data_IF_581919731356
#
_entry.id   IF_581919731356
#
_cell.length_a   1.000
_cell.length_b   1.000
_cell.length_c   1.000
_cell.angle_alpha   90.00
_cell.angle_beta   90.00
_cell.angle_gamma   90.00
#
_symmetry.space_group_name_H-M   'P 1'
#
loop_
_entity.id
_entity.type
_entity.pdbx_description
1 polymer ?
#
# COMPACT_ATOMS: atom_id res chain seq x y z
N UNK A 1 5.86 38.07 46.27
CA UNK A 1 5.81 39.36 45.58
C UNK A 1 4.51 38.78 44.84
N UNK A 2 3.20 39.04 44.87
CA UNK A 2 2.21 39.12 44.15
C UNK A 2 1.61 40.54 43.37
N UNK A 3 2.02 40.26 42.10
CA UNK A 3 1.80 41.41 41.22
C UNK A 3 -0.06 41.94 41.56
N UNK A 4 0.03 43.28 41.50
CA UNK A 4 -1.30 43.24 41.55
C UNK A 4 -2.26 43.34 40.03
N UNK A 5 -3.28 42.18 40.00
CA UNK A 5 -4.01 41.71 38.86
C UNK A 5 -3.90 39.88 38.87
N UNK A 6 -3.11 39.37 39.56
CA UNK A 6 -3.14 37.71 39.18
C UNK A 6 -3.77 37.45 40.41
N UNK A 7 -4.55 36.50 39.90
CA UNK A 7 -5.73 35.63 40.48
C UNK A 7 -4.96 34.79 41.47
N UNK A 8 -5.51 34.30 42.46
CA UNK A 8 -5.12 33.49 43.22
C UNK A 8 -5.85 32.10 43.37
N UNK A 9 -5.02 30.85 43.14
CA UNK A 9 -6.14 29.66 43.71
C UNK A 9 -5.04 28.96 43.75
N UNK A 10 -5.29 27.69 43.54
CA UNK A 10 -5.19 26.17 44.54
C UNK A 10 -5.18 25.13 43.61
N UNK A 11 -4.03 23.89 43.91
CA UNK A 11 -3.98 22.57 43.00
C UNK A 11 -5.60 22.22 42.90
N UNK A 12 -6.05 22.32 41.72
CA UNK A 12 -7.58 21.38 41.40
C UNK A 12 -8.74 22.13 41.73
N UNK A 13 -8.29 23.83 41.64
CA UNK A 13 -9.55 24.69 41.81
C UNK A 13 -9.81 25.22 40.38
N UNK A 14 -11.08 24.99 40.28
CA UNK A 14 -11.20 25.24 38.86
C UNK A 14 -11.77 26.70 38.27
N UNK A 15 -10.84 27.00 37.02
CA UNK A 15 -10.55 28.64 36.82
C UNK A 15 -11.33 28.35 35.27
N UNK A 16 -12.96 29.10 35.71
CA UNK A 16 -13.50 29.99 34.06
C UNK A 16 -12.74 30.75 33.88
N UNK A 17 -12.21 30.55 32.60
CA UNK A 17 -11.80 31.58 31.36
C UNK A 17 -13.16 32.68 31.04
N UNK A 18 -12.76 33.57 30.78
CA UNK A 18 -13.65 34.96 30.49
C UNK A 18 -13.65 34.36 28.78
N UNK A 19 -12.97 34.07 28.06
CA UNK A 19 -12.88 34.36 26.81
C UNK A 19 -13.14 32.27 26.60
N UNK A 20 -13.99 31.94 25.34
CA UNK A 20 -14.25 31.29 24.92
C UNK A 20 -13.24 29.94 24.52
N UNK A 21 -13.09 29.32 25.08
CA UNK A 21 -11.96 28.25 24.21
C UNK A 21 -10.26 28.52 24.95
N UNK A 22 -10.15 29.08 25.38
CA UNK A 22 -8.45 29.24 26.03
C UNK A 22 -7.87 30.09 25.09
N UNK A 23 -8.23 30.24 24.19
CA UNK A 23 -7.09 30.76 22.70
C UNK A 23 -6.01 31.34 23.18
N UNK A 24 -6.55 32.57 23.91
CA UNK A 24 -5.57 33.84 24.81
C UNK A 24 -4.37 33.03 25.41
N UNK A 25 -4.32 32.08 26.24
CA UNK A 25 -4.10 31.42 27.47
C UNK A 25 -2.94 30.44 26.65
N UNK A 26 -3.02 29.78 25.03
CA UNK A 26 -2.51 28.62 24.69
C UNK A 26 -1.51 29.83 23.10
N UNK A 27 -2.51 31.12 23.02
CA UNK A 27 -1.15 32.18 22.43
C UNK A 27 -0.51 32.90 22.75
N UNK A 28 -0.77 33.72 24.21
CA UNK A 28 -0.27 34.51 25.23
C UNK A 28 0.03 34.88 26.04
N UNK A 29 0.69 33.62 26.87
CA UNK A 29 0.69 33.04 28.20
C UNK A 29 -0.16 33.49 29.17
N UNK A 30 -1.12 34.01 28.93
CA UNK A 30 -2.23 35.00 30.43
C UNK A 30 -3.41 34.99 29.86
N UNK A 31 -4.66 35.02 30.30
CA UNK A 31 -5.77 35.03 30.42
C UNK A 31 -6.41 35.32 31.73
N UNK A 32 -7.74 36.16 31.50
CA UNK A 32 -8.27 36.57 32.55
C UNK A 32 -9.25 35.28 32.39
N UNK A 33 -9.51 35.09 34.09
CA UNK A 33 -10.77 34.31 34.31
C UNK A 33 -10.90 34.39 36.00
N UNK A 34 -11.98 33.52 36.42
CA UNK A 34 -12.55 33.26 37.50
C UNK A 34 -12.61 32.03 38.82
N UNK A 35 -12.47 32.12 39.79
CA UNK A 35 -11.79 30.92 40.23
C UNK A 35 -12.92 30.84 41.02
N UNK A 36 -13.74 29.56 40.29
CA UNK A 36 -15.45 29.12 41.33
C UNK A 36 -15.27 29.14 42.44
N UNK A 37 -14.17 28.60 43.11
CA UNK A 37 -13.93 28.04 44.84
C UNK A 37 -14.15 29.41 45.60
N UNK A 38 -13.07 30.40 45.56
CA UNK A 38 -13.11 32.07 46.01
C UNK A 38 -14.14 32.45 45.01
N UNK A 39 -14.72 32.68 44.23
CA UNK A 39 -15.36 33.55 43.29
C UNK A 39 -14.76 34.72 42.96
N UNK A 40 -13.05 34.98 43.29
CA UNK A 40 -13.03 36.22 42.47
C UNK A 40 -11.75 36.16 41.02
N UNK A 41 -12.23 37.10 40.67
CA UNK A 41 -11.23 37.39 39.45
C UNK A 41 -10.02 38.11 39.02
N UNK A 42 -9.23 37.05 38.37
CA UNK A 42 -8.10 37.71 37.77
C UNK A 42 -6.76 37.06 36.89
N UNK A 43 -6.01 37.74 36.54
CA UNK A 43 -5.16 37.25 35.60
C UNK A 43 -4.69 35.56 35.66
N UNK A 44 -4.34 35.11 34.73
CA UNK A 44 -4.21 33.53 34.95
C UNK A 44 -2.95 32.90 33.54
N UNK A 45 -1.67 32.57 34.09
CA UNK A 45 -0.55 32.51 33.59
C UNK A 45 -0.89 30.59 33.14
N UNK A 46 -0.82 30.08 32.22
CA UNK A 46 -0.56 28.89 31.14
C UNK A 46 0.35 27.73 31.94
N UNK A 47 1.30 28.36 32.29
CA UNK A 47 2.59 27.53 33.46
C UNK A 47 2.01 27.04 34.71
N UNK A 48 0.85 27.50 34.95
CA UNK A 48 -0.05 26.97 36.21
C UNK A 48 -1.31 26.73 36.50
N UNK A 49 -1.87 26.29 35.27
CA UNK A 49 -2.93 25.56 35.05
C UNK A 49 -2.84 24.83 33.20
N UNK A 50 -3.94 23.64 33.54
CA UNK A 50 -4.24 22.76 32.68
C UNK A 50 -5.26 23.27 31.92
N UNK A 51 -5.02 23.29 30.42
CA UNK A 51 -6.86 23.28 29.82
C UNK A 51 -7.08 22.14 28.99
N UNK A 52 -8.48 21.65 29.68
CA UNK A 52 -8.91 20.57 28.92
C UNK A 52 -9.87 21.06 28.49
N UNK A 53 -10.13 20.51 26.84
CA UNK A 53 -11.43 21.17 26.43
C UNK A 53 -12.47 20.26 26.88
N UNK A 54 -13.46 20.85 27.62
CA UNK A 54 -14.82 19.82 27.64
C UNK A 54 -16.00 20.68 27.16
N UNK A 55 -16.74 20.10 27.04
CA UNK A 55 -18.34 20.50 26.12
C UNK A 55 -19.34 20.92 27.76
N UNK A 56 -19.26 20.26 28.70
CA UNK A 56 -20.28 20.14 30.15
C UNK A 56 -19.37 20.31 31.03
N UNK A 57 -19.14 21.28 31.95
CA UNK A 57 -18.57 21.12 33.29
C UNK A 57 -18.08 20.07 33.73
N UNK A 58 -17.11 20.00 34.20
CA UNK A 58 -16.40 18.43 34.75
C UNK A 58 -16.50 18.08 36.00
N UNK A 59 -16.85 16.82 36.53
CA UNK A 59 -17.35 15.95 36.73
C UNK A 59 -16.60 16.08 38.24
N UNK A 60 -17.25 16.02 39.63
CA UNK A 60 -16.33 16.24 40.65
C UNK A 60 -15.23 15.41 40.69
N UNK A 61 -15.51 14.12 40.52
CA UNK A 61 -14.85 12.62 40.17
C UNK A 61 -13.62 13.03 39.68
N UNK A 62 -13.39 13.77 38.28
CA UNK A 62 -12.80 14.62 37.17
C UNK A 62 -11.74 15.28 38.16
N UNK A 63 -12.30 16.09 38.99
CA UNK A 63 -11.72 17.47 39.31
C UNK A 63 -11.16 16.85 40.85
N UNK A 64 -11.53 15.84 41.13
CA UNK A 64 -10.66 15.29 42.60
C UNK A 64 -9.44 14.59 42.05
N UNK A 65 -9.14 14.19 40.38
CA UNK A 65 -7.89 13.33 40.38
C UNK A 65 -6.84 14.79 39.79
N UNK A 66 -6.96 15.79 40.06
CA UNK A 66 -5.92 16.91 39.61
C UNK A 66 -5.55 17.27 41.24
N UNK A 67 -6.46 16.88 41.99
CA UNK A 67 -6.59 17.26 43.49
C UNK A 67 -5.45 16.26 43.86
N UNK A 68 -5.75 15.01 43.50
CA UNK A 68 -4.81 13.82 44.26
C UNK A 68 -2.92 13.76 43.69
N UNK A 69 -1.96 13.93 45.20
CA UNK A 69 -0.95 13.71 45.31
C UNK A 69 -0.21 12.00 43.83
N UNK A 70 0.53 12.23 43.54
CA UNK A 70 1.11 10.98 42.43
C UNK A 70 1.11 10.07 43.43
N UNK A 71 1.42 9.76 44.70
CA UNK A 71 1.32 8.54 45.29
C UNK A 71 -0.16 7.98 45.45
N UNK A 72 -1.71 9.07 45.84
CA UNK A 72 -2.44 9.05 45.36
C UNK A 72 -3.27 8.35 44.19
N UNK A 73 -2.71 8.69 43.22
CA UNK A 73 -3.36 8.68 41.88
C UNK A 73 -2.83 7.27 41.77
N UNK A 74 -1.01 6.51 41.95
CA UNK A 74 -0.73 5.69 42.18
C UNK A 74 -1.65 4.57 42.38
N UNK A 75 -2.25 4.61 44.07
CA UNK A 75 -3.25 4.00 44.69
C UNK A 75 -4.29 4.03 44.27
N UNK A 76 -4.89 4.76 43.61
CA UNK A 76 -5.80 4.40 42.71
C UNK A 76 -6.06 3.81 42.02
N UNK A 77 -4.63 3.56 40.93
CA UNK A 77 -4.54 3.17 39.63
C UNK A 77 -4.06 1.52 39.44
N UNK A 78 -3.56 1.28 41.06
CA UNK A 78 -3.77 -0.06 41.68
C UNK A 78 -4.81 -0.73 42.34
N UNK A 79 -5.91 0.02 42.73
CA UNK A 79 -7.18 -0.04 42.98
C UNK A 79 -7.72 -0.61 41.45
N UNK A 80 -8.24 0.36 40.56
CA UNK A 80 -8.54 0.48 39.15
C UNK A 80 -8.05 -0.73 38.60
N UNK A 81 -6.46 -1.09 38.85
CA UNK A 81 -6.07 -2.19 38.11
C UNK A 81 -6.34 -3.96 38.58
N UNK A 82 -6.53 -3.59 40.04
CA UNK A 82 -6.94 -4.61 40.66
C UNK A 82 -8.90 -4.85 40.85
N UNK A 83 -9.60 -3.79 40.45
CA UNK A 83 -11.06 -4.00 40.20
C UNK A 83 -11.05 -4.59 38.94
N UNK A 84 -10.55 -3.89 37.61
CA UNK A 84 -10.28 -4.27 36.19
C UNK A 84 -9.95 -6.16 35.69
N UNK A 85 -9.29 -6.10 37.21
CA UNK A 85 -9.01 -8.01 37.03
C UNK A 85 -10.58 -8.92 38.29
N UNK A 86 -10.71 -8.02 38.53
CA UNK A 86 -11.75 -8.67 39.09
C UNK A 86 -13.02 -8.76 38.27
N UNK A 87 -13.41 -7.60 37.74
CA UNK A 87 -14.26 -7.70 36.70
C UNK A 87 -14.29 -8.60 35.59
N UNK A 88 -12.98 -8.77 35.18
CA UNK A 88 -12.95 -9.67 33.66
C UNK A 88 -13.27 -11.05 34.08
N UNK A 89 -13.81 -11.64 34.97
CA UNK A 89 -14.51 -12.95 35.49
C UNK A 89 -15.93 -12.86 35.34
N UNK A 90 -16.73 -11.79 34.67
CA UNK A 90 -18.13 -12.28 34.84
C UNK A 90 -18.25 -11.42 33.19
N UNK A 91 -18.33 -10.82 32.27
CA UNK A 91 -18.53 -10.52 31.02
C UNK A 91 -17.81 -11.31 29.82
N UNK A 92 -18.35 -12.64 29.70
CA UNK A 92 -17.93 -13.07 28.78
C UNK A 92 -18.59 -12.85 27.28
N UNK A 93 -18.20 -11.74 26.58
CA UNK A 93 -17.76 -11.55 24.97
C UNK A 93 -16.16 -12.42 24.85
N UNK A 94 -16.34 -13.41 24.63
CA UNK A 94 -15.21 -14.72 24.59
C UNK A 94 -14.62 -14.12 23.31
N UNK A 95 -13.45 -13.42 23.80
CA UNK A 95 -11.73 -13.20 23.09
C UNK A 95 -11.50 -14.67 22.74
N UNK A 96 -11.22 -14.61 21.35
CA UNK A 96 -10.39 -15.54 20.40
C UNK A 96 -8.66 -15.54 21.25
N UNK A 97 -8.20 -17.03 21.70
CA UNK A 97 -6.91 -17.28 22.12
C UNK A 97 -6.98 -18.31 21.23
N UNK A 98 -5.28 -18.48 20.84
CA UNK A 98 -4.45 -19.67 20.81
C UNK A 98 -4.52 -20.93 21.78
N UNK A 99 -5.53 -20.87 23.04
CA UNK A 99 -4.84 -21.00 23.61
C UNK A 99 -5.29 -22.64 23.65
N UNK A 100 -6.33 -22.80 23.01
CA UNK A 100 -7.07 -24.84 22.80
C UNK A 100 -5.60 -24.78 21.55
N UNK A 101 -5.64 -24.32 20.64
CA UNK A 101 -4.69 -24.89 19.14
C UNK A 101 -3.17 -25.09 19.90
N UNK A 102 -2.42 -24.19 21.00
CA UNK A 102 -1.81 -24.58 21.41
C UNK A 102 -1.43 -25.56 22.71
N UNK A 103 -2.47 -26.09 22.91
CA UNK A 103 -2.22 -27.56 24.05
C UNK A 103 -1.89 -28.79 22.91
N UNK A 104 -2.52 -28.70 22.17
CA UNK A 104 -2.14 -29.83 20.88
C UNK A 104 -0.89 -29.92 20.09
N UNK A 105 -0.95 -28.50 19.67
CA UNK A 105 0.25 -28.24 18.71
C UNK A 105 1.77 -27.37 19.09
N UNK A 106 1.70 -26.73 20.57
CA UNK A 106 2.60 -25.93 20.83
C UNK A 106 3.87 -26.53 21.73
N UNK A 107 4.77 -26.37 21.39
CA UNK A 107 6.19 -27.20 22.16
C UNK A 107 5.93 -26.99 23.80
N UNK A 108 6.01 -27.76 25.05
CA UNK A 108 5.49 -27.85 25.72
C UNK A 108 7.13 -26.95 26.72
N UNK A 109 7.02 -26.08 27.07
CA UNK A 109 8.39 -25.35 27.57
C UNK A 109 8.60 -26.23 29.08
N UNK A 110 8.21 -26.64 29.79
CA UNK A 110 8.10 -27.80 30.93
C UNK A 110 8.28 -29.17 30.96
N UNK A 111 8.31 -29.87 29.75
CA UNK A 111 8.51 -31.23 29.43
C UNK A 111 10.10 -31.68 29.87
N UNK A 112 10.75 -31.19 29.98
CA UNK A 112 12.46 -30.93 29.94
C UNK A 112 12.71 -31.15 31.52
N UNK A 113 11.89 -30.68 32.83
CA UNK A 113 12.66 -30.35 33.87
C UNK A 113 11.63 -31.97 34.57
N UNK A 114 12.25 -32.67 34.67
CA UNK A 114 11.58 -33.59 35.73
C UNK A 114 13.48 -33.82 37.01
N UNK A 115 12.72 -33.71 37.92
CA UNK A 115 13.91 -34.08 39.09
C UNK A 115 15.31 -33.33 39.32
N UNK A 116 14.97 -32.45 40.15
CA UNK A 116 15.17 -32.76 41.70
C UNK A 116 15.14 -31.30 42.71
N UNK A 117 14.34 -31.34 43.35
CA UNK A 117 14.74 -30.38 44.64
C UNK A 117 14.48 -29.17 44.71
N UNK A 118 13.70 -28.31 45.82
CA UNK A 118 13.83 -27.40 46.17
C UNK A 118 12.57 -26.13 45.04
N UNK A 119 11.75 -25.19 46.03
CA UNK A 119 11.35 -24.40 46.11
C UNK A 119 9.94 -24.15 45.09
N UNK A 120 8.88 -24.67 45.45
CA UNK A 120 7.94 -23.90 44.51
C UNK A 120 7.79 -22.39 44.41
N UNK A 121 8.33 -22.13 43.37
CA UNK A 121 7.96 -20.64 42.73
C UNK A 121 6.58 -21.22 42.36
N UNK A 122 5.54 -19.98 42.38
CA UNK A 122 4.29 -19.58 42.01
C UNK A 122 4.28 -20.00 40.79
N UNK A 123 3.31 -20.65 40.25
CA UNK A 123 2.71 -21.34 38.90
C UNK A 123 2.27 -19.83 38.07
N UNK A 124 1.58 -19.18 39.33
CA UNK A 124 1.26 -17.59 38.47
C UNK A 124 1.46 -17.24 37.53
N UNK A 125 3.08 -16.87 37.79
CA UNK A 125 3.60 -15.91 36.87
C UNK A 125 4.54 -16.52 35.64
N UNK A 126 4.25 -17.50 35.03
CA UNK A 126 4.60 -18.42 33.83
C UNK A 126 4.08 -17.50 32.75
N UNK A 127 4.13 -16.77 32.25
CA UNK A 127 3.51 -16.45 30.86
C UNK A 127 2.76 -17.38 30.12
N UNK A 128 2.08 -17.48 29.30
CA UNK A 128 1.12 -18.33 28.73
C UNK A 128 2.22 -18.49 27.36
N UNK A 129 2.64 -19.71 26.72
CA UNK A 129 3.64 -19.62 25.55
C UNK A 129 2.57 -18.97 24.48
N UNK A 130 1.17 -18.87 24.12
CA UNK A 130 0.43 -18.58 23.11
C UNK A 130 -0.21 -17.03 23.56
N UNK A 131 0.10 -16.28 24.40
CA UNK A 131 -0.11 -15.12 24.86
C UNK A 131 1.04 -14.05 24.65
N UNK A 132 0.73 -12.71 24.53
CA UNK A 132 2.27 -11.92 24.09
C UNK A 132 2.97 -11.75 25.21
N UNK A 133 4.54 -11.73 24.47
CA UNK A 133 5.53 -11.65 25.65
C UNK A 133 6.45 -10.22 24.80
N UNK A 134 7.33 -9.78 26.00
CA UNK A 134 8.88 -9.54 25.10
C UNK A 134 9.87 -10.12 25.35
N UNK A 135 10.28 -10.88 25.77
CA UNK A 135 10.95 -11.92 25.67
C UNK A 135 11.12 -12.81 24.44
N UNK A 136 12.22 -13.13 23.66
CA UNK A 136 12.14 -13.58 22.63
C UNK A 136 12.05 -15.39 22.97
N UNK A 137 11.65 -15.67 21.83
CA UNK A 137 11.61 -17.45 22.44
C UNK A 137 13.11 -17.86 21.75
N UNK A 138 12.94 -19.53 23.05
CA UNK A 138 14.60 -19.97 22.99
C UNK A 138 13.79 -20.97 21.91
N UNK A 139 12.93 -21.43 21.37
CA UNK A 139 12.47 -23.01 20.73
C UNK A 139 11.06 -22.51 19.61
N UNK A 140 11.22 -22.76 18.87
CA UNK A 140 9.87 -22.64 17.82
C UNK A 140 8.51 -23.09 18.65
N UNK A 141 7.73 -21.77 18.34
CA UNK A 141 6.49 -22.45 18.92
C UNK A 141 5.53 -23.79 18.89
N UNK A 142 5.64 -24.04 17.61
CA UNK A 142 5.06 -25.44 16.77
C UNK A 142 5.96 -26.31 17.28
N UNK A 143 5.29 -27.66 17.60
CA UNK A 143 6.10 -29.17 17.63
C UNK A 143 6.77 -29.33 16.63
N UNK A 144 5.75 -29.42 14.95
CA UNK A 144 5.94 -29.67 13.90
C UNK A 144 7.28 -28.95 13.26
N UNK A 145 7.45 -27.70 13.44
CA UNK A 145 8.65 -26.72 13.37
C UNK A 145 10.02 -27.43 13.46
N UNK A 146 10.73 -28.07 12.47
CA UNK A 146 11.86 -28.57 12.56
C UNK A 146 12.83 -27.96 13.63
N UNK A 147 13.90 -28.85 14.32
CA UNK A 147 14.59 -28.22 15.07
C UNK A 147 15.97 -27.64 14.55
N UNK A 148 16.13 -27.59 12.65
CA UNK A 148 16.95 -27.34 12.47
C UNK A 148 16.53 -25.62 12.00
N UNK A 149 15.64 -26.03 12.22
CA UNK A 149 14.91 -24.09 12.37
C UNK A 149 14.70 -23.32 13.52
N UNK A 150 15.02 -23.40 14.31
CA UNK A 150 14.68 -23.05 15.89
C UNK A 150 15.56 -21.91 15.84
N UNK A 151 16.80 -21.70 15.24
CA UNK A 151 17.47 -20.03 15.19
C UNK A 151 16.69 -19.28 14.35
N UNK A 152 16.22 -20.01 13.05
CA UNK A 152 15.64 -18.94 12.43
C UNK A 152 13.91 -18.59 12.78
N UNK A 153 13.32 -19.80 13.57
CA UNK A 153 12.06 -19.17 14.05
C UNK A 153 12.56 -18.29 15.31
N UNK A 154 13.39 -17.75 15.80
CA UNK A 154 14.02 -16.81 16.92
C UNK A 154 14.26 -15.87 16.66
N UNK A 155 14.95 -15.85 15.43
CA UNK A 155 14.87 -14.54 14.71
C UNK A 155 13.89 -13.73 14.38
N UNK A 156 13.37 -14.72 13.75
CA UNK A 156 11.50 -14.27 12.88
C UNK A 156 10.82 -13.67 14.08
N UNK A 157 11.13 -14.10 15.48
CA UNK A 157 10.15 -13.87 16.46
C UNK A 157 10.45 -12.30 17.31
N UNK A 158 12.29 -12.41 17.29
CA UNK A 158 13.10 -11.14 17.69
C UNK A 158 12.92 -9.95 16.49
N UNK A 159 12.60 -10.38 15.40
CA UNK A 159 12.51 -9.21 13.96
C UNK A 159 10.57 -8.85 14.76
N UNK A 160 9.62 -9.39 14.99
CA UNK A 160 8.24 -9.11 15.28
C UNK A 160 8.40 -8.39 16.29
N UNK A 161 9.10 -8.91 17.52
CA UNK A 161 9.31 -7.44 18.55
C UNK A 161 9.79 -6.21 18.46
N UNK A 162 10.72 -6.57 17.58
CA UNK A 162 11.10 -5.38 17.46
C UNK A 162 10.36 -4.29 16.41
N UNK A 163 9.50 -5.10 15.37
CA UNK A 163 8.46 -4.36 14.70
C UNK A 163 7.72 -3.51 15.52
N UNK A 164 7.29 -4.65 16.29
CA UNK A 164 5.76 -3.97 17.81
C UNK A 164 6.07 -3.39 18.50
N UNK A 165 7.26 -2.85 18.43
CA UNK A 165 8.09 -1.72 19.71
C UNK A 165 8.23 -2.45 20.87
N UNK A 166 8.56 -3.74 21.12
CA UNK A 166 8.34 -4.56 22.33
C UNK A 166 9.88 -5.09 22.43
N UNK A 167 10.88 -4.54 21.46
CA UNK A 167 12.39 -4.72 22.15
C UNK A 167 12.64 -3.77 21.55
N UNK A 168 14.29 -3.11 21.58
CA UNK A 168 14.63 -2.20 21.41
C UNK A 168 15.56 -2.84 19.58
N UNK A 169 15.23 -1.23 19.00
CA UNK A 169 15.25 -1.26 17.79
C UNK A 169 16.64 -0.01 17.28
N UNK A 170 17.71 -0.53 16.69
CA UNK A 170 18.48 0.51 16.06
C UNK A 170 18.28 1.49 15.23
N UNK A 171 18.79 2.35 14.45
CA UNK A 171 17.87 2.96 13.39
C UNK A 171 17.71 2.49 12.02
N UNK A 172 16.40 2.34 12.07
CA UNK A 172 15.76 1.70 10.80
C UNK A 172 15.03 2.85 9.33
N UNK A 173 15.34 2.52 8.81
CA UNK A 173 14.98 4.03 8.03
C UNK A 173 14.01 3.33 6.66
N UNK A 174 14.01 2.44 6.39
CA UNK A 174 12.96 1.34 5.58
C UNK A 174 11.63 0.60 6.10
N UNK A 175 10.46 0.50 5.65
CA UNK A 175 9.91 -0.27 6.48
C UNK A 175 9.85 -1.78 5.81
N UNK A 176 10.79 -2.32 4.81
CA UNK A 176 10.67 -3.55 4.38
C UNK A 176 11.65 -4.02 5.00
N UNK A 177 13.15 -2.95 5.70
CA UNK A 177 14.03 -4.11 6.47
C UNK A 177 13.62 -4.40 7.65
N UNK A 178 12.27 -3.65 8.55
CA UNK A 178 11.69 -4.42 9.52
C UNK A 178 10.69 -6.16 9.04
N UNK A 179 10.40 -5.78 8.00
CA UNK A 179 9.41 -7.02 7.54
C UNK A 179 9.89 -8.53 7.03
N UNK A 180 11.15 -7.91 5.98
CA UNK A 180 11.64 -8.42 5.43
C UNK A 180 12.43 -9.99 6.28
N UNK A 181 13.01 -9.64 7.45
CA UNK A 181 13.40 -10.84 8.45
C UNK A 181 12.05 -11.77 8.93
N UNK A 182 10.89 -10.52 8.95
CA UNK A 182 9.48 -12.04 9.17
C UNK A 182 9.35 -12.74 8.43
N UNK A 183 9.63 -12.20 7.26
CA UNK A 183 8.53 -12.84 5.82
C UNK A 183 9.15 -13.43 4.99
N UNK A 184 10.55 -13.18 4.51
CA UNK A 184 11.33 -14.25 3.56
C UNK A 184 11.61 -15.31 4.01
N UNK A 185 11.66 -16.06 5.29
CA UNK A 185 12.27 -17.02 5.39
C UNK A 185 10.60 -18.05 4.97
N UNK A 186 9.27 -17.47 5.45
CA UNK A 186 8.21 -18.88 5.66
C UNK A 186 7.40 -18.75 4.39
N UNK A 187 8.24 -17.87 3.24
CA UNK A 187 8.24 -17.52 2.36
C UNK A 187 8.73 -18.99 1.38
N UNK A 188 9.81 -18.99 1.87
CA UNK A 188 10.70 -20.03 1.05
C UNK A 188 10.65 -21.65 1.68
N UNK A 189 10.48 -20.95 3.15
CA UNK A 189 10.06 -23.01 3.81
C UNK A 189 8.79 -22.94 4.32
N UNK A 190 7.82 -24.02 3.62
CA UNK A 190 6.78 -24.40 4.17
C UNK A 190 6.67 -24.31 6.06
N UNK A 191 7.13 -25.32 6.72
CA UNK A 191 7.53 -25.32 7.67
C UNK A 191 7.32 -24.22 8.47
N UNK A 192 7.78 -22.69 8.23
CA UNK A 192 7.86 -21.62 9.32
C UNK A 192 6.36 -20.87 8.67
N UNK A 193 5.31 -20.93 7.79
CA UNK A 193 4.40 -20.54 7.61
C UNK A 193 3.50 -20.34 8.69
N UNK A 194 2.86 -21.56 9.22
CA UNK A 194 2.02 -21.44 10.40
C UNK A 194 2.85 -21.57 12.08
N UNK A 195 4.34 -21.43 12.43
CA UNK A 195 4.73 -21.01 12.87
C UNK A 195 4.96 -19.28 12.94
N UNK A 196 5.04 -18.58 11.30
CA UNK A 196 4.73 -17.06 11.50
C UNK A 196 3.47 -16.67 12.16
N UNK A 197 2.26 -17.27 11.66
CA UNK A 197 1.18 -17.19 12.04
C UNK A 197 0.63 -17.18 13.63
N UNK A 198 1.33 -18.21 14.31
CA UNK A 198 0.97 -18.30 15.22
C UNK A 198 1.97 -17.25 16.45
N UNK A 199 3.11 -16.88 16.07
CA UNK A 199 3.71 -15.82 16.52
C UNK A 199 2.92 -14.61 16.81
N UNK A 200 2.73 -13.99 15.33
CA UNK A 200 2.28 -12.93 15.20
C UNK A 200 0.68 -13.15 16.01
N UNK A 201 0.24 -14.16 16.07
CA UNK A 201 -1.40 -14.49 16.64
C UNK A 201 -0.79 -14.41 18.30
N UNK A 202 -0.08 -14.73 18.54
CA UNK A 202 0.82 -14.94 20.06
C UNK A 202 0.77 -13.16 20.61
N UNK A 203 1.50 -12.50 19.53
CA UNK A 203 1.90 -10.97 20.00
C UNK A 203 0.38 -10.00 20.36
N UNK A 204 -0.52 -11.08 19.26
CA UNK A 204 -1.90 -10.10 19.38
C UNK A 204 -2.74 -10.65 20.89
N UNK A 205 -2.48 -11.77 21.18
CA UNK A 205 -3.30 -11.96 22.39
C UNK A 205 -3.02 -11.81 23.40
N UNK A 206 -3.57 -11.23 24.31
CA UNK A 206 -3.57 -10.67 25.90
C UNK A 206 -2.98 -9.54 25.66
N UNK A 207 -2.67 -8.78 24.49
CA UNK A 207 -1.73 -7.47 24.76
C UNK A 207 -2.12 -5.93 24.71
N UNK A 208 -1.67 -5.44 26.07
CA UNK A 208 -2.23 -4.75 27.14
C UNK A 208 -1.97 -3.72 26.34
N UNK A 209 -0.48 -3.45 25.62
CA UNK A 209 -0.08 -2.22 24.56
C UNK A 209 -0.71 -1.84 23.45
N UNK A 210 -1.88 -0.82 23.23
CA UNK A 210 -2.39 -1.06 22.07
C UNK A 210 -1.53 -0.43 20.92
N UNK A 211 -0.55 0.22 21.36
CA UNK A 211 0.38 0.38 20.21
C UNK A 211 0.59 -0.68 19.54
N UNK A 212 1.41 -1.58 20.26
CA UNK A 212 2.04 -2.98 20.03
C UNK A 212 1.04 -3.76 19.33
N UNK A 213 -0.03 -3.78 19.69
CA UNK A 213 -0.90 -4.64 19.57
C UNK A 213 -1.40 -4.28 17.68
N UNK A 214 -1.67 -2.64 18.11
CA UNK A 214 -1.96 -2.25 16.36
C UNK A 214 -0.99 -2.28 15.49
N UNK A 215 0.55 -2.50 15.35
CA UNK A 215 1.58 -2.84 14.69
C UNK A 215 1.49 -4.73 14.50
N UNK A 216 1.27 -5.46 15.44
CA UNK A 216 0.74 -6.73 15.30
C UNK A 216 -0.40 -7.13 14.31
N UNK A 217 -1.20 -6.21 14.26
CA UNK A 217 -2.27 -6.43 13.48
C UNK A 217 -2.07 -6.47 12.20
N UNK A 218 -0.93 -4.86 11.83
CA UNK A 218 -0.27 -4.78 10.42
C UNK A 218 0.29 -6.08 9.83
N UNK A 219 1.32 -6.76 10.86
CA UNK A 219 2.01 -7.87 10.25
C UNK A 219 0.91 -8.85 10.20
N UNK A 220 0.21 -9.39 10.92
CA UNK A 220 -0.84 -10.12 10.44
C UNK A 220 -1.74 -9.78 8.82
N UNK A 221 -1.90 -8.59 9.06
CA UNK A 221 -2.29 -8.37 7.76
C UNK A 221 -1.88 -8.34 6.58
N UNK A 222 -0.46 -8.19 6.77
CA UNK A 222 0.79 -8.46 5.67
C UNK A 222 0.81 -9.99 5.34
N UNK A 223 0.66 -10.73 6.16
CA UNK A 223 1.10 -12.23 6.39
C UNK A 223 -0.13 -12.99 5.39
N UNK A 224 -1.27 -12.31 5.89
CA UNK A 224 -2.55 -13.15 5.56
C UNK A 224 -2.73 -12.50 3.78
N UNK A 225 -2.02 -11.20 3.14
CA UNK A 225 -1.71 -11.31 1.68
C UNK A 225 -0.51 -11.81 1.14
N UNK A 226 0.79 -12.74 2.01
CA UNK A 226 1.33 -13.40 1.27
C UNK A 226 1.51 -14.94 0.99
N UNK A 227 0.59 -15.62 2.26
CA UNK A 227 0.65 -16.63 2.55
C UNK A 227 -0.21 -17.10 3.19
N UNK A 228 -1.12 -17.88 2.82
CA UNK A 228 -2.72 -19.02 3.37
C UNK A 228 -1.80 -19.64 4.89
N UNK A 229 -2.29 -19.99 5.91
CA UNK A 229 -2.26 -20.45 7.27
C UNK A 229 -2.70 -22.43 6.54
N UNK A 230 -1.74 -22.71 7.44
CA UNK A 230 -2.69 -24.60 6.96
C UNK A 230 -3.85 -24.93 7.03
N UNK A 231 -4.34 -25.68 6.49
CA UNK A 231 -6.13 -26.31 6.43
C UNK A 231 -6.42 -26.14 8.29
N UNK A 232 -5.28 -26.60 8.97
CA UNK A 232 -5.81 -26.92 10.36
C UNK A 232 -5.65 -25.39 11.58
N UNK A 233 -4.54 -24.53 11.00
CA UNK A 233 -4.52 -23.31 11.81
C UNK A 233 -5.47 -22.07 10.75
N UNK A 234 -6.08 -22.28 9.93
CA UNK A 234 -7.28 -21.62 9.51
C UNK A 234 -8.48 -21.61 9.57
N UNK A 235 -8.99 -22.54 10.63
CA UNK A 235 -10.36 -21.90 11.43
C UNK A 235 -10.00 -21.18 12.54
N UNK A 236 -8.77 -20.88 13.07
CA UNK A 236 -8.18 -20.24 14.32
C UNK A 236 -8.11 -18.91 13.79
N UNK A 237 -7.37 -18.73 12.52
CA UNK A 237 -6.91 -17.45 12.30
C UNK A 237 -8.07 -16.70 11.66
N UNK A 238 -9.41 -17.76 11.20
CA UNK A 238 -10.68 -16.91 10.84
C UNK A 238 -11.31 -16.52 12.15
N UNK A 239 -11.57 -17.44 12.90
CA UNK A 239 -12.37 -16.82 14.28
C UNK A 239 -11.57 -15.68 15.08
N UNK A 240 -10.46 -15.41 15.29
CA UNK A 240 -9.27 -14.28 15.54
C UNK A 240 -9.69 -12.68 14.68
N UNK A 241 -10.11 -13.09 13.16
CA UNK A 241 -10.62 -11.94 12.96
C UNK A 241 -12.14 -11.86 12.13
N UNK A 242 -12.76 -12.97 12.74
CA UNK A 242 -14.51 -12.11 12.86
C UNK A 242 -15.40 -12.29 13.72
N UNK A 243 -14.18 -11.99 15.75
CA UNK A 243 -14.39 -11.52 16.65
C UNK A 243 -14.21 -10.03 16.22
N UNK A 244 -15.77 -8.89 16.80
CA UNK A 244 -15.86 -8.09 16.87
C UNK A 244 -14.78 -7.51 18.30
N UNK A 245 -13.63 -6.87 18.29
CA UNK A 245 -13.89 -6.17 19.48
C UNK A 245 -13.81 -4.96 19.28
N UNK A 246 -14.13 -4.32 20.62
CA UNK A 246 -14.62 -3.10 20.35
C UNK A 246 -13.42 -1.94 20.14
N UNK A 247 -13.69 -1.07 19.37
CA UNK A 247 -12.84 0.05 18.50
C UNK A 247 -11.40 -0.03 18.90
N UNK A 248 -10.47 -0.73 17.65
CA UNK A 248 -9.34 -0.10 17.54
C UNK A 248 -9.36 1.11 16.03
N UNK A 249 -9.37 2.28 16.65
CA UNK A 249 -9.90 2.92 15.30
C UNK A 249 -9.16 3.31 14.01
N UNK A 250 -7.77 2.36 14.30
CA UNK A 250 -6.62 2.37 13.53
C UNK A 250 -6.43 1.05 12.53
N UNK A 251 -7.27 0.48 12.16
CA UNK A 251 -7.64 -0.58 11.62
C UNK A 251 -9.41 -0.65 11.13
N UNK A 252 -9.58 -0.41 9.68
CA UNK A 252 -10.96 -0.26 9.06
C UNK A 252 -11.11 -2.09 9.66
N UNK A 253 -12.51 -2.11 10.31
CA UNK A 253 -13.19 -3.07 10.56
C UNK A 253 -12.91 -4.65 10.50
N UNK A 254 -12.22 -5.49 11.34
CA UNK A 254 -11.57 -6.89 11.10
C UNK A 254 -12.16 -7.43 10.64
N UNK A 255 -13.25 -7.84 10.08
CA UNK A 255 -13.87 -8.13 9.09
C UNK A 255 -13.23 -8.25 7.12
N UNK A 256 -13.11 -7.02 7.83
CA UNK A 256 -12.62 -6.37 6.39
C UNK A 256 -11.11 -6.49 6.09
N UNK A 257 -10.04 -7.29 6.86
CA UNK A 257 -9.09 -7.80 7.15
C UNK A 257 -8.92 -8.86 5.74
N UNK A 258 -9.85 -9.60 5.94
CA UNK A 258 -9.58 -11.01 4.91
C UNK A 258 -10.30 -10.05 3.51
N UNK A 259 -11.45 -9.24 3.57
CA UNK A 259 -11.94 -8.51 2.24
C UNK A 259 -10.98 -7.56 1.40
N UNK A 260 -9.93 -6.91 2.54
CA UNK A 260 -8.83 -6.11 2.08
C UNK A 260 -8.01 -6.44 1.92
N UNK A 261 -7.84 -7.61 0.80
CA UNK A 261 -6.54 -7.34 -0.30
C UNK A 261 -6.30 -6.08 -0.51
N UNK A 262 -5.10 -6.33 -0.82
CA UNK A 262 -4.79 -4.63 -0.39
C UNK A 262 -5.36 -3.58 -1.41
N UNK A 263 -5.40 -2.78 -1.16
CA UNK A 263 -5.68 -1.51 -2.49
C UNK A 263 -4.42 -0.90 -1.88
N UNK A 264 -3.46 -1.32 -3.23
CA UNK A 264 -2.35 -0.25 -3.16
C UNK A 264 -2.75 0.41 -4.60
N UNK A 265 -2.78 2.00 -4.54
CA UNK A 265 -2.70 2.27 -5.91
C UNK A 265 -1.95 2.75 -6.66
N UNK A 266 -1.68 1.89 -7.65
CA UNK A 266 -0.56 2.06 -8.91
C UNK A 266 -1.12 3.17 -9.76
N UNK A 267 -0.56 4.21 -10.13
CA UNK A 267 -0.72 4.81 -11.20
C UNK A 267 -0.04 3.45 -12.67
N UNK A 268 -1.12 3.90 -13.10
CA UNK A 268 -0.94 3.18 -14.56
C UNK A 268 -0.63 4.14 -15.64
N UNK A 269 0.83 4.46 -16.57
CA UNK A 269 0.64 4.99 -17.57
C UNK A 269 0.42 4.68 -18.95
N UNK A 270 -0.64 4.73 -19.20
CA UNK A 270 -1.17 3.77 -20.49
C UNK A 270 -0.28 4.83 -21.58
N UNK A 271 0.20 4.09 -22.93
CA UNK A 271 1.36 4.81 -23.84
C UNK A 271 0.25 5.20 -25.20
N UNK A 272 -0.97 6.03 -24.64
CA UNK A 272 -1.65 7.24 -25.47
C UNK A 272 -0.73 7.83 -26.84
N UNK A 273 -1.38 8.19 -27.65
CA UNK A 273 -0.45 8.55 -29.14
C UNK A 273 -0.40 10.46 -29.07
N UNK A 274 -1.45 10.88 -28.15
CA UNK A 274 -1.41 12.06 -28.24
C UNK A 274 -1.86 12.92 -26.52
N UNK A 275 -2.35 12.27 -26.10
CA UNK A 275 -1.68 12.17 -24.48
C UNK A 275 -1.66 11.01 -23.33
N UNK A 276 -0.90 11.06 -22.50
CA UNK A 276 -0.22 9.90 -21.87
C UNK A 276 -1.49 9.73 -21.02
N UNK A 277 -2.37 8.26 -21.02
CA UNK A 277 -3.48 8.34 -20.65
C UNK A 277 -2.91 7.66 -19.18
N UNK A 278 -3.07 8.71 -18.08
CA UNK A 278 -2.21 7.99 -16.67
C UNK A 278 -4.27 7.60 -16.06
N UNK A 279 -4.30 7.03 -15.77
CA UNK A 279 -5.21 6.44 -15.18
C UNK A 279 -4.08 5.48 -13.49
N UNK A 280 -5.25 5.59 -12.99
CA UNK A 280 -4.92 4.71 -11.39
C UNK A 280 -5.98 3.79 -11.19
N UNK A 281 -5.22 2.41 -10.85
CA UNK A 281 -5.90 0.99 -10.48
C UNK A 281 -5.67 0.43 -9.35
N UNK A 282 -7.08 -0.02 -8.42
CA UNK A 282 -6.43 -0.50 -7.17
C UNK A 282 -5.94 -1.88 -7.40
N UNK A 283 -4.98 -2.02 -6.98
CA UNK A 283 -3.76 -3.43 -6.88
C UNK A 283 -4.23 -3.77 -5.69
N UNK A 284 -4.05 -5.28 -5.80
CA UNK A 284 -4.45 -6.11 -4.79
C UNK A 284 -2.77 -7.05 -4.30
N UNK A 285 -2.29 -7.62 -3.29
CA UNK A 285 -1.20 -8.34 -3.02
C UNK A 285 -1.41 -9.58 -3.80
N UNK A 286 -2.52 -10.22 -4.02
CA UNK A 286 -2.89 -11.40 -4.83
C UNK A 286 -3.12 -10.89 -6.20
N UNK A 287 -3.23 -9.84 -6.75
CA UNK A 287 -3.62 -9.72 -8.06
C UNK A 287 -2.43 -10.46 -8.92
N UNK A 288 -3.18 -11.00 -10.25
CA UNK A 288 -1.71 -11.59 -11.15
C UNK A 288 -1.77 -10.30 -12.25
N UNK A 289 -1.17 -10.27 -12.86
CA UNK A 289 -0.95 -9.26 -14.18
C UNK A 289 -1.94 -9.65 -15.20
N UNK A 290 -2.63 -11.08 -15.34
CA UNK A 290 -3.86 -11.05 -16.21
C UNK A 290 -5.16 -10.83 -15.82
N UNK A 291 -4.84 -10.79 -14.48
CA UNK A 291 -6.49 -10.02 -13.89
C UNK A 291 -6.58 -8.56 -13.91
N UNK A 292 -5.22 -7.85 -13.79
CA UNK A 292 -5.08 -6.80 -14.31
C UNK A 292 -5.33 -6.31 -15.41
N UNK A 293 -4.93 -6.98 -16.45
CA UNK A 293 -4.80 -6.91 -17.68
C UNK A 293 -6.27 -6.78 -18.09
N UNK A 294 -7.28 -8.35 -17.55
CA UNK A 294 -8.98 -7.72 -18.20
C UNK A 294 -9.30 -6.95 -17.06
N UNK A 295 -8.56 -6.22 -15.96
CA UNK A 295 -9.34 -5.48 -15.46
C UNK A 295 -9.72 -3.91 -16.40
N UNK A 296 -8.38 -3.81 -16.85
CA UNK A 296 -7.42 -2.20 -17.85
C UNK A 296 -8.82 -2.36 -18.86
N UNK A 297 -8.65 -3.81 -19.61
CA UNK A 297 -9.70 -3.91 -20.86
C UNK A 297 -11.26 -3.78 -20.25
N UNK A 298 -11.31 -4.07 -19.14
CA UNK A 298 -13.15 -3.74 -19.19
C UNK A 298 -13.09 -2.61 -18.51
N UNK A 299 -12.20 -1.95 -17.82
CA UNK A 299 -12.79 -0.62 -17.58
C UNK A 299 -12.53 1.01 -19.10
N UNK A 300 -11.23 0.47 -19.78
CA UNK A 300 -11.30 1.22 -20.87
C UNK A 300 -12.23 0.73 -22.02
N UNK A 301 -13.08 -0.53 -21.80
CA UNK A 301 -14.55 -1.33 -22.69
C UNK A 301 -13.87 -1.37 -23.96
N UNK A 302 -12.60 -2.15 -23.82
CA UNK A 302 -12.17 -2.98 -24.85
C UNK A 302 -12.71 -3.97 -25.58
N UNK A 303 -12.75 -4.61 -26.76
CA UNK A 303 -13.68 -6.01 -27.18
C UNK A 303 -12.51 -7.42 -26.43
N UNK A 304 -11.51 -7.06 -27.01
CA UNK A 304 -10.54 -8.19 -26.21
C UNK A 304 -9.36 -7.52 -26.10
N UNK A 305 -8.63 -8.43 -24.70
CA UNK A 305 -7.19 -7.87 -24.50
C UNK A 305 -6.02 -9.40 -24.93
N UNK A 306 -6.59 -9.76 -25.76
CA UNK A 306 -5.78 -10.80 -26.53
C UNK A 306 -4.37 -10.39 -26.89
N UNK A 307 -3.32 -10.56 -26.67
CA UNK A 307 -2.18 -10.03 -27.10
C UNK A 307 -1.71 -8.80 -26.10
N UNK A 308 -2.16 -8.26 -25.29
CA UNK A 308 -2.05 -7.13 -24.72
C UNK A 308 -1.31 -7.78 -22.93
N UNK A 309 -0.83 -6.50 -22.93
CA UNK A 309 0.50 -7.06 -21.53
C UNK A 309 0.76 -6.13 -20.71
N UNK A 310 0.84 -6.26 -19.82
CA UNK A 310 1.59 -5.13 -18.46
C UNK A 310 3.68 -5.51 -18.63
N UNK A 311 3.60 -3.78 -18.53
CA UNK A 311 5.64 -3.85 -18.34
C UNK A 311 5.52 -3.04 -17.47
N UNK A 312 6.55 -3.34 -17.17
CA UNK A 312 7.47 -2.63 -16.16
C UNK A 312 8.67 -1.70 -16.91
N UNK A 313 9.10 -0.72 -16.16
CA UNK A 313 9.76 0.49 -16.85
C UNK A 313 10.67 1.05 -15.12
N UNK A 314 11.88 0.38 -14.87
CA UNK A 314 12.64 0.48 -13.61
C UNK A 314 13.58 0.87 -14.19
N UNK A 315 14.29 2.17 -13.73
CA UNK A 315 15.22 3.02 -14.64
C UNK A 315 15.69 2.74 -15.82
N UNK A 316 16.75 2.28 -16.38
CA UNK A 316 16.37 2.24 -17.91
C UNK A 316 16.33 0.62 -18.66
N UNK A 317 15.29 -0.19 -17.62
CA UNK A 317 14.76 -1.61 -17.90
C UNK A 317 13.57 -1.85 -18.12
N UNK A 318 12.98 -2.04 -19.54
CA UNK A 318 11.26 -2.21 -19.61
C UNK A 318 11.29 -4.24 -19.00
N UNK A 319 10.69 -4.50 -18.68
CA UNK A 319 10.42 -6.06 -18.61
C UNK A 319 8.38 -6.20 -18.76
N UNK A 320 8.16 -6.94 -19.88
CA UNK A 320 6.91 -7.69 -19.53
C UNK A 320 6.52 -8.75 -18.72
N UNK A 321 5.73 -8.50 -17.86
CA UNK A 321 4.87 -9.22 -16.86
C UNK A 321 3.94 -10.47 -17.61
N UNK A 322 4.54 -11.69 -17.46
CA UNK A 322 3.84 -12.65 -17.53
C UNK A 322 2.09 -12.85 -17.00
N UNK A 323 1.40 -13.52 -17.50
CA UNK A 323 -0.42 -13.30 -17.21
C UNK A 323 -0.27 -14.28 -15.54
N UNK A 324 -0.03 -15.25 -15.53
CA UNK A 324 0.53 -16.24 -14.34
C UNK A 324 0.90 -15.49 -12.93
N UNK A 325 1.68 -14.93 -13.55
CA UNK A 325 2.78 -13.81 -11.88
C UNK A 325 2.14 -12.86 -11.36
N UNK A 326 2.24 -12.63 -9.68
CA UNK A 326 1.82 -12.16 -9.09
C UNK A 326 2.62 -10.45 -9.30
N UNK A 327 1.84 -9.11 -9.44
CA UNK A 327 2.38 -8.09 -10.19
C UNK A 327 3.18 -7.87 -9.15
N UNK A 328 3.03 -7.96 -7.50
CA UNK A 328 4.06 -7.05 -6.54
C UNK A 328 5.33 -8.09 -6.41
N UNK A 329 5.21 -9.60 -6.75
CA UNK A 329 6.47 -10.33 -6.81
C UNK A 329 7.49 -10.00 -8.23
N UNK A 330 7.02 -9.29 -9.03
CA UNK A 330 7.68 -9.53 -10.21
C UNK A 330 7.96 -7.68 -9.75
N UNK A 331 7.23 -6.57 -8.92
CA UNK A 331 7.88 -5.46 -8.71
C UNK A 331 9.21 -6.09 -7.66
N UNK A 332 9.01 -6.31 -7.07
CA UNK A 332 9.89 -7.08 -5.52
C UNK A 332 11.20 -7.51 -6.48
N UNK A 333 11.17 -8.43 -7.48
CA UNK A 333 12.41 -9.42 -8.03
C UNK A 333 13.31 -7.95 -8.48
N UNK A 334 12.35 -7.13 -9.67
CA UNK A 334 13.41 -6.18 -10.50
C UNK A 334 14.16 -5.27 -9.08
N UNK A 335 13.05 -4.63 -8.03
CA UNK A 335 13.71 -4.06 -6.97
C UNK A 335 14.85 -4.64 -6.49
N UNK A 336 14.83 -6.61 -6.15
CA UNK A 336 16.19 -6.80 -5.23
C UNK A 336 17.38 -6.82 -6.30
N UNK A 337 17.14 -7.04 -7.69
CA UNK A 337 17.83 -7.49 -8.77
C UNK A 337 18.59 -6.02 -8.57
N UNK A 338 18.12 -4.32 -9.02
CA UNK A 338 19.01 -3.07 -8.54
C UNK A 338 19.25 -2.98 -7.85
N UNK A 339 18.92 -3.40 -5.67
CA UNK A 339 19.84 -3.43 -4.54
C UNK A 339 21.58 -4.20 -5.01
N UNK A 340 20.80 -5.32 -5.68
CA UNK A 340 22.30 -5.94 -6.05
C UNK A 340 23.27 -5.51 -6.55
N UNK A 341 22.65 -4.82 -7.85
CA UNK A 341 23.45 -3.93 -8.86
C UNK A 341 23.98 -2.39 -7.96
N UNK A 342 23.76 -1.94 -6.78
CA UNK A 342 24.04 -0.91 -6.03
C UNK A 342 23.44 0.15 -6.61
N UNK A 343 22.18 -0.16 -7.10
CA UNK A 343 21.11 1.00 -7.12
C UNK A 343 20.43 0.72 -6.11
N UNK A 344 20.39 2.64 -5.90
CA UNK A 344 19.18 2.34 -4.97
C UNK A 344 17.41 2.47 -5.48
N UNK A 345 16.34 1.80 -4.80
CA UNK A 345 14.88 1.71 -4.79
C UNK A 345 14.73 2.44 -6.07
N UNK A 346 14.43 2.76 -7.81
CA UNK A 346 14.11 3.52 -8.72
C UNK A 346 12.41 3.73 -8.45
N UNK A 347 11.73 4.89 -8.94
CA UNK A 347 10.76 4.90 -9.82
C UNK A 347 10.05 4.13 -10.63
N UNK A 348 9.32 3.08 -10.56
CA UNK A 348 8.92 2.24 -11.41
C UNK A 348 7.81 2.73 -12.21
N UNK A 349 7.54 2.77 -13.28
CA UNK A 349 6.69 2.95 -14.14
C UNK A 349 5.54 1.84 -14.94
N UNK A 350 4.41 1.84 -14.95
CA UNK A 350 3.47 0.40 -15.22
C UNK A 350 3.26 0.79 -16.58
N UNK A 351 3.37 -0.19 -17.70
CA UNK A 351 2.52 0.64 -19.26
C UNK A 351 1.65 -0.32 -19.39
N UNK A 352 0.90 -0.41 -19.90
CA UNK A 352 -0.14 -1.57 -20.35
C UNK A 352 -0.34 -1.42 -22.03
N UNK A 353 0.22 -2.20 -22.72
CA UNK A 353 0.24 -2.11 -24.23
C UNK A 353 0.22 -3.65 -24.98
N UNK A 354 0.40 -3.83 -26.11
CA UNK A 354 -0.31 -4.77 -27.29
C UNK A 354 1.65 -5.39 -26.95
N UNK A 355 1.38 -6.71 -26.69
CA UNK A 355 3.30 -7.34 -26.63
C UNK A 355 2.96 -8.27 -28.51
N UNK A 356 1.80 -8.72 -27.96
CA UNK A 356 1.82 -10.15 -29.48
C UNK A 356 0.71 -9.62 -30.39
N UNK A 357 0.78 -9.06 -31.95
CA UNK A 357 -0.10 -8.97 -32.43
C UNK A 357 -0.68 -10.25 -33.50
N UNK A 358 -1.29 -11.19 -32.61
CA UNK A 358 -1.80 -12.54 -33.21
C UNK A 358 -3.42 -11.97 -32.73
N UNK A 359 -4.10 -12.57 -33.61
CA UNK A 359 -5.50 -12.40 -34.54
C UNK A 359 -6.08 -10.44 -34.64
N UNK A 360 -5.00 -9.92 -34.43
CA UNK A 360 -4.99 -8.74 -34.78
C UNK A 360 -5.84 -7.90 -36.41
N UNK A 361 -6.73 -7.71 -35.86
CA UNK A 361 -7.97 -7.29 -37.46
C UNK A 361 -7.97 -5.65 -37.22
N UNK A 362 -7.42 -4.93 -37.78
CA UNK A 362 -8.05 -3.06 -37.75
C UNK A 362 -9.36 -2.95 -38.15
N UNK A 363 -10.02 -2.25 -37.21
CA UNK A 363 -11.86 -1.90 -37.02
C UNK A 363 -12.02 -2.71 -36.24
N UNK A 364 -11.77 -3.99 -35.61
CA UNK A 364 -12.53 -4.81 -34.93
C UNK A 364 -12.74 -4.25 -33.99
N UNK A 365 -11.83 -3.74 -33.16
CA UNK A 365 -11.54 -3.07 -31.90
C UNK A 365 -11.17 -1.43 -31.85
N UNK A 366 -12.24 -0.73 -32.16
CA UNK A 366 -11.77 0.60 -32.30
C UNK A 366 -11.11 1.12 -31.20
N UNK A 367 -11.45 0.97 -29.97
CA UNK A 367 -10.57 1.28 -28.77
C UNK A 367 -9.80 1.15 -29.03
N UNK A 368 -8.87 -0.49 -28.83
CA UNK A 368 -7.47 -0.66 -29.00
C UNK A 368 -7.09 0.14 -30.17
N UNK A 369 -7.49 0.56 -31.14
CA UNK A 369 -6.96 1.02 -32.40
C UNK A 369 -6.62 2.20 -32.25
N UNK A 370 -7.16 2.97 -31.37
CA UNK A 370 -7.24 4.41 -31.04
C UNK A 370 -6.05 4.79 -30.01
N UNK A 371 -6.46 3.89 -29.25
CA UNK A 371 -5.01 4.09 -27.70
C UNK A 371 -4.27 3.50 -27.63
N UNK A 372 -4.02 2.16 -28.04
CA UNK A 372 -2.70 1.07 -28.34
C UNK A 372 -2.26 1.19 -29.45
N UNK A 373 -2.79 0.29 -30.53
CA UNK A 373 -2.43 0.04 -32.16
C UNK A 373 -1.57 0.80 -32.64
N UNK A 374 -2.56 1.94 -32.83
CA UNK A 374 -2.10 3.35 -33.27
C UNK A 374 -0.90 3.93 -32.90
N UNK A 375 -0.72 3.69 -31.59
CA UNK A 375 0.30 5.13 -31.30
C UNK A 375 1.35 4.10 -30.99
N UNK A 376 1.48 3.08 -31.17
CA UNK A 376 2.51 1.33 -31.24
C UNK A 376 3.00 1.48 -32.63
N UNK A 377 2.26 1.65 -33.72
CA UNK A 377 2.67 1.01 -34.58
C UNK A 377 3.01 2.51 -35.45
N UNK A 378 2.66 3.58 -35.52
CA UNK A 378 3.25 4.79 -35.84
C UNK A 378 4.42 5.04 -35.44
N UNK A 379 5.08 4.72 -34.12
CA UNK A 379 6.29 4.99 -33.56
C UNK A 379 7.28 3.72 -34.36
N UNK A 380 6.80 2.59 -34.70
CA UNK A 380 7.64 2.17 -35.44
C UNK A 380 7.38 2.26 -37.20
N UNK A 381 6.98 2.71 -37.42
CA UNK A 381 6.51 2.86 -38.97
C UNK A 381 7.67 4.71 -38.94
N UNK A 382 7.61 5.58 -37.65
CA UNK A 382 8.90 6.69 -37.94
C UNK A 382 9.93 6.21 -38.26
N UNK A 383 10.42 5.16 -37.07
CA UNK A 383 11.58 4.73 -37.24
C UNK A 383 11.85 3.82 -38.27
N UNK A 384 11.04 3.41 -39.52
CA UNK A 384 11.73 2.72 -40.18
C UNK A 384 12.08 1.48 -40.32
N UNK A 385 10.88 0.90 -39.56
CA UNK A 385 10.98 -0.73 -39.36
C UNK A 385 10.06 -1.37 -40.41
N UNK A 386 9.26 -0.34 -41.27
CA UNK A 386 8.47 -0.80 -42.18
C UNK A 386 9.36 -0.93 -43.54
N UNK A 387 9.07 -1.49 -45.02
CA UNK A 387 10.15 -1.34 -45.90
C UNK A 387 8.42 -0.72 -46.65
N UNK A 388 9.24 0.24 -47.20
CA UNK A 388 7.75 1.17 -47.98
C UNK A 388 8.31 1.72 -49.12
N UNK A 389 7.59 1.98 -49.92
CA UNK A 389 7.98 2.54 -51.46
C UNK A 389 7.31 4.41 -51.06
N UNK A 390 7.97 5.37 -51.68
CA UNK A 390 7.79 6.27 -51.66
C UNK A 390 6.37 7.12 -52.46
N UNK A 391 5.57 6.08 -52.40
CA UNK A 391 4.06 6.24 -53.08
C UNK A 391 3.89 6.08 -51.61
N UNK A 392 3.50 5.05 -50.94
CA UNK A 392 2.84 4.29 -49.95
C UNK A 392 3.24 4.82 -49.04
N UNK A 393 4.76 5.38 -48.57
CA UNK A 393 5.30 6.88 -47.25
C UNK A 393 4.17 8.05 -47.42
N UNK A 394 3.80 8.56 -48.98
CA UNK A 394 3.25 9.18 -49.08
C UNK A 394 1.52 9.33 -48.55
N UNK A 395 1.36 8.34 -49.01
CA UNK A 395 -0.11 7.67 -48.34
C UNK A 395 0.00 7.38 -47.13
N UNK A 396 0.60 6.95 -46.04
CA UNK A 396 0.97 6.68 -44.65
C UNK A 396 0.85 8.11 -44.05
N UNK A 397 1.59 8.69 -44.83
CA UNK A 397 2.37 10.23 -43.99
C UNK A 397 0.71 11.26 -44.48
N UNK A 398 -0.07 10.70 -44.86
CA UNK A 398 -1.04 11.55 -45.24
C UNK A 398 -2.27 11.47 -44.22
N UNK A 399 -2.21 9.99 -44.01
CA UNK A 399 -3.34 9.51 -42.71
C UNK A 399 -2.30 10.03 -41.63
N UNK A 400 -0.94 10.31 -41.24
CA UNK A 400 -0.93 10.60 -40.11
C UNK A 400 -0.97 11.79 -40.08
N UNK A 401 -0.88 12.68 -40.77
CA UNK A 401 -0.92 14.52 -40.77
C UNK A 401 -2.39 14.63 -40.53
N UNK A 402 -3.31 13.67 -40.85
CA UNK A 402 -4.82 13.93 -40.74
C UNK A 402 -5.23 13.77 -38.65
N UNK A 403 -4.44 12.49 -39.07
CA UNK A 403 -4.60 11.71 -37.04
C UNK A 403 -4.10 12.60 -36.25
N UNK A 404 -2.97 13.42 -36.45
CA UNK A 404 -2.11 14.44 -35.71
C UNK A 404 -1.78 15.55 -35.71
N UNK A 405 -2.59 16.05 -36.94
CA UNK A 405 -2.41 17.29 -37.08
C UNK A 405 -4.04 17.83 -37.42
N UNK A 406 -4.49 18.99 -37.22
CA UNK A 406 -5.54 19.77 -37.69
C UNK A 406 -5.67 20.27 -39.04
N UNK A 407 -6.75 20.81 -39.45
CA UNK A 407 -6.65 21.22 -41.23
C UNK A 407 -6.72 22.72 -40.68
N UNK A 408 -5.43 23.28 -39.60
CA UNK A 408 -5.84 24.62 -39.31
C UNK A 408 -4.90 25.10 -40.23
N UNK A 409 -4.86 26.49 -41.13
CA UNK A 409 -4.19 27.07 -42.29
C UNK A 409 -2.71 27.19 -41.47
N UNK A 410 -2.25 27.12 -40.05
CA UNK A 410 -0.64 26.87 -39.54
C UNK A 410 -0.30 25.55 -39.91
N UNK A 411 -1.13 24.35 -39.73
CA UNK A 411 -0.36 22.92 -40.00
C UNK A 411 -0.32 22.77 -41.15
N UNK A 412 -1.82 23.31 -42.59
CA UNK A 412 -1.06 23.43 -44.29
C UNK A 412 -0.32 24.13 -44.36
N UNK A 413 0.25 25.35 -43.78
CA UNK A 413 1.69 25.97 -43.94
C UNK A 413 2.66 25.18 -43.73
N UNK A 414 2.74 24.86 -42.65
CA UNK A 414 4.09 24.00 -41.67
C UNK A 414 4.55 22.95 -42.99
N UNK A 415 3.44 22.21 -43.53
CA UNK A 415 3.56 20.76 -44.04
C UNK A 415 4.27 21.36 -45.79
N UNK A 416 3.48 22.48 -45.95
CA UNK A 416 3.89 23.31 -47.58
C UNK A 416 5.37 23.66 -47.41
N UNK A 417 5.83 23.96 -46.03
CA UNK A 417 7.56 24.89 -45.97
C UNK A 417 8.03 23.26 -45.37
N UNK A 418 8.11 22.09 -45.41
CA UNK A 418 8.85 20.74 -45.67
C UNK A 418 8.73 20.66 -43.83
N UNK A 419 8.12 21.71 -42.72
CA UNK A 419 8.67 21.52 -41.51
C UNK A 419 8.11 20.05 -40.70
N UNK A 420 6.99 19.66 -40.83
CA UNK A 420 6.38 18.60 -40.24
C UNK A 420 7.04 17.57 -41.10
N UNK A 421 7.37 17.36 -42.32
CA UNK A 421 7.26 16.57 -43.45
C UNK A 421 8.28 14.96 -42.84
N UNK A 422 9.11 15.35 -42.04
CA UNK A 422 9.89 14.16 -41.09
C UNK A 422 9.07 13.80 -39.73
N UNK A 423 8.59 14.52 -39.70
CA UNK A 423 7.05 13.44 -38.68
C UNK A 423 6.04 12.85 -39.27
N UNK A 424 5.71 12.80 -40.39
CA UNK A 424 5.32 12.16 -41.23
C UNK A 424 5.73 10.99 -42.38
N UNK A 425 7.25 10.72 -42.25
CA UNK A 425 7.71 9.49 -42.84
C UNK A 425 8.47 8.91 -42.06
N UNK A 426 9.29 7.90 -42.53
CA UNK A 426 10.06 6.82 -42.24
C UNK A 426 11.40 7.70 -41.93
N UNK A 427 12.59 7.92 -40.53
CA UNK A 427 13.72 8.06 -40.62
C UNK A 427 14.69 7.51 -41.39
N UNK A 428 14.80 6.02 -41.81
CA UNK A 428 15.70 5.36 -42.18
C UNK A 428 15.95 5.48 -43.86
N UNK A 429 14.65 6.18 -44.25
CA UNK A 429 14.84 6.21 -45.89
C UNK A 429 15.03 7.27 -46.41
N UNK A 430 15.99 6.95 -47.56
CA UNK A 430 16.38 8.06 -48.49
C UNK A 430 15.07 8.69 -49.40
N UNK A 431 14.34 9.51 -49.44
CA UNK A 431 13.16 9.82 -50.12
C UNK A 431 13.43 11.24 -50.49
N UNK A 432 13.34 11.71 -51.76
CA UNK A 432 13.65 13.15 -51.99
C UNK A 432 11.87 13.65 -51.38
N UNK A 433 12.52 14.45 -50.39
CA UNK A 433 11.73 15.30 -49.33
C UNK A 433 10.67 16.45 -50.51
N UNK A 434 11.11 16.88 -50.91
CA UNK A 434 10.11 17.64 -51.83
C UNK A 434 9.28 16.66 -52.49
N UNK A 435 9.37 15.62 -53.58
CA UNK A 435 8.76 15.02 -53.95
C UNK A 435 7.58 14.30 -52.96
N UNK A 436 8.07 13.23 -51.49
CA UNK A 436 7.31 12.96 -50.76
C UNK A 436 6.13 14.05 -50.43
N UNK A 437 6.93 15.03 -50.06
CA UNK A 437 5.93 16.15 -49.78
C UNK A 437 4.85 16.64 -50.70
N UNK A 438 5.26 16.70 -51.61
CA UNK A 438 4.46 17.21 -53.10
C UNK A 438 3.41 15.67 -52.85
N UNK A 439 3.61 15.11 -52.85
CA UNK A 439 2.66 13.70 -52.76
C UNK A 439 2.10 13.40 -51.57
N UNK A 440 1.96 13.76 -50.33
CA UNK A 440 1.48 13.95 -49.14
C UNK A 440 0.50 14.93 -49.68
N UNK A 441 0.89 16.39 -50.03
CA UNK A 441 -0.29 17.38 -50.16
C UNK A 441 -1.40 17.00 -51.42
N UNK A 442 -1.02 16.06 -52.02
CA UNK A 442 -2.05 15.16 -52.97
C UNK A 442 -2.88 14.49 -52.87
N UNK A 443 -2.13 13.43 -51.36
CA UNK A 443 -3.34 12.53 -51.02
C UNK A 443 -4.11 13.21 -49.84
N UNK A 444 -3.75 14.40 -49.86
CA UNK A 444 -4.62 15.22 -48.76
C UNK A 444 -6.02 15.45 -48.62
N UNK A 445 -5.75 15.64 -50.78
CA UNK A 445 -7.66 16.28 -51.10
C UNK A 445 -8.40 15.08 -51.29
N UNK A 446 -7.99 13.65 -50.86
CA UNK A 446 -8.50 12.46 -51.02
C UNK A 446 -9.10 12.10 -49.62
N UNK A 447 -8.43 12.77 -49.11
CA UNK A 447 -9.06 12.95 -47.05
C UNK A 447 -9.98 13.86 -46.65
N UNK A 448 -10.46 14.87 -47.37
CA UNK A 448 -11.21 15.62 -47.25
C UNK A 448 -12.45 15.28 -46.31
N UNK A 449 -12.50 15.74 -45.42
CA UNK A 449 -13.69 15.40 -44.12
C UNK A 449 -13.51 13.95 -43.40
N UNK A 450 -12.39 13.80 -43.78
CA UNK A 450 -12.31 12.52 -43.24
C UNK A 450 -11.70 12.47 -41.06
N UNK A 451 -12.26 11.85 -40.59
CA UNK A 451 -12.05 12.16 -39.01
C UNK A 451 -10.74 11.86 -38.63
N UNK A 452 -9.78 12.07 -37.76
CA UNK A 452 -8.76 11.69 -37.08
C UNK A 452 -8.59 10.32 -36.59
N UNK A 453 -9.94 9.86 -36.24
CA UNK A 453 -10.10 8.59 -35.97
C UNK A 453 -10.27 7.17 -37.12
N UNK A 454 -10.90 8.13 -38.06
CA UNK A 454 -10.90 7.18 -39.52
C UNK A 454 -9.86 7.04 -40.11
N UNK A 455 -8.44 8.19 -40.09
CA UNK A 455 -7.42 8.16 -40.47
C UNK A 455 -6.38 7.29 -39.46
N UNK A 456 -6.45 6.98 -38.19
CA UNK A 456 -6.03 6.18 -37.33
C UNK A 456 -6.58 4.45 -37.88
N UNK A 457 -7.62 4.54 -38.36
CA UNK A 457 -8.37 3.18 -38.73
C UNK A 457 -7.50 2.80 -40.15
N UNK A 458 -7.64 3.68 -41.02
CA UNK A 458 -6.72 3.50 -42.48
C UNK A 458 -5.11 3.56 -42.47
N UNK A 459 -4.75 4.16 -41.42
CA UNK A 459 -3.26 4.00 -41.60
C UNK A 459 -2.79 2.03 -40.84
N UNK A 460 -3.72 1.77 -39.98
CA UNK A 460 -3.74 0.72 -39.28
C UNK A 460 -3.59 -0.39 -40.41
N UNK A 461 -4.86 -0.40 -41.42
CA UNK A 461 -5.51 -1.10 -42.24
C UNK A 461 -4.73 -1.09 -43.65
N UNK A 462 -3.59 0.00 -44.02
CA UNK A 462 -2.61 0.39 -45.08
C UNK A 462 -1.45 -1.15 -44.40
N UNK A 463 -0.61 -0.50 -43.04
CA UNK A 463 0.11 -1.16 -42.13
C UNK A 463 -0.24 -2.51 -42.30
N UNK A 464 -1.17 -3.10 -41.71
CA UNK A 464 -1.68 -5.00 -42.04
C UNK A 464 -1.34 -5.22 -43.65
N UNK A 465 -1.34 -4.78 -44.23
CA UNK A 465 -0.78 -5.41 -45.59
C UNK A 465 0.25 -5.36 -45.87
N UNK A 466 1.29 -4.80 -45.53
CA UNK A 466 2.64 -4.21 -45.58
C UNK A 466 3.31 -5.43 -44.94
N UNK A 467 2.86 -5.37 -43.49
CA UNK A 467 3.37 -6.45 -42.63
C UNK A 467 2.50 -8.02 -42.94
N UNK A 468 2.81 -8.90 -43.26
CA UNK A 468 2.50 -9.87 -43.04
C UNK A 468 2.76 -10.15 -41.34
N UNK A 469 1.46 -9.53 -40.68
CA UNK A 469 1.59 -9.34 -39.10
C UNK A 469 1.88 -10.44 -38.07
N UNK A 470 1.74 -11.96 -39.16
CA UNK A 470 1.73 -13.01 -38.85
C UNK A 470 3.36 -13.78 -38.51
N UNK A 471 4.20 -13.08 -37.30
CA UNK A 471 5.08 -14.15 -37.07
C UNK A 471 6.49 -13.33 -37.74
N UNK A 472 7.13 -12.81 -36.70
CA UNK A 472 8.55 -12.59 -35.98
C UNK A 472 8.19 -12.52 -34.62
#
# INVERSE_FOLDING_TARGET
MVQEGDLAFTRGDLIILDQVAGKALLSENEAHGRCERTGFSGNVRSDNVWVVPTLLKPDEELVKLFKMTDVELERLNRKTMSAAQMDQTESSAKYYTLQEYAQDFFRNENKGKSSRGVIAFDKSKSQASWAKSTQPITQPLLIKTPDYLTSDAGHMFLAILKFCGDHPTGRTVNITDQTDPIFNLPLKKKELRDECYCQIMKQLTRNPKKTSEARAWKLFWLLCGLMPPSAQLYPHTKELTEMEQDECPLIPQRSRLFKMRRRRSTTLSTLGPSQELKEVFPLDSSMRAGDLVSQIAKRLRMKSHEGFSLFIFIADKMIAIKDDQFFFDVIRELSDALSRSGQSAADYKVHFMRKLWISFIPGKDSVSDKLFNFPQESKKYLRGFYDVDQKKAAEIGAYLYTAFFDESPLNRQALKKGQITTELIPQNVKFSMDKVRKDIEKQLTNLAGVSPDDAKFKFLKVLSKIENMIVR
#
